data_IF_719949905323
#
_entry.id   IF_719949905323
#
_cell.length_a   1.000
_cell.length_b   1.000
_cell.length_c   1.000
_cell.angle_alpha   90.00
_cell.angle_beta   90.00
_cell.angle_gamma   90.00
#
_symmetry.space_group_name_H-M   'P 1'
#
loop_
_entity.id
_entity.type
_entity.pdbx_description
1 polymer ?
#
# COMPACT_ATOMS: atom_id res chain seq x y z
N UNK A 1 -2.35 -1.42 -27.78
CA UNK A 1 -3.01 -0.69 -26.89
C UNK A 1 -2.15 0.35 -26.19
N UNK A 2 -1.02 -0.07 -26.20
CA UNK A 2 -0.18 0.55 -25.35
C UNK A 2 0.93 1.73 -26.23
N UNK A 3 0.47 1.88 -27.82
CA UNK A 3 1.09 2.68 -28.49
C UNK A 3 1.26 3.90 -28.08
N UNK A 4 -0.05 4.63 -27.46
CA UNK A 4 0.09 5.83 -27.52
C UNK A 4 0.22 6.41 -26.23
N UNK A 5 0.57 5.95 -24.87
CA UNK A 5 1.35 5.55 -23.60
C UNK A 5 2.79 5.94 -23.92
N UNK A 6 3.59 6.95 -23.36
CA UNK A 6 4.81 6.77 -23.65
C UNK A 6 5.42 5.13 -22.98
N UNK A 7 6.48 5.24 -24.17
CA UNK A 7 7.14 3.53 -23.74
C UNK A 7 8.21 3.82 -22.56
N UNK A 8 7.38 4.05 -21.47
CA UNK A 8 8.34 4.29 -20.38
C UNK A 8 9.60 2.98 -20.41
N UNK A 9 9.53 2.35 -20.53
CA UNK A 9 10.61 1.07 -20.52
C UNK A 9 12.10 1.25 -21.54
N UNK A 10 11.74 1.79 -22.65
CA UNK A 10 12.45 2.30 -23.65
C UNK A 10 12.83 3.58 -23.59
N UNK A 11 12.06 4.51 -22.84
CA UNK A 11 12.71 5.75 -22.41
C UNK A 11 13.62 5.75 -21.34
N UNK A 12 13.29 5.07 -20.29
CA UNK A 12 14.47 4.90 -19.42
C UNK A 12 15.84 3.35 -19.50
N UNK A 13 15.78 3.23 -20.44
CA UNK A 13 16.61 1.70 -21.28
C UNK A 13 17.37 3.46 -22.00
N UNK A 14 16.61 3.99 -22.71
CA UNK A 14 17.84 5.08 -23.14
C UNK A 14 18.97 6.18 -22.46
N UNK A 15 18.28 6.31 -21.26
CA UNK A 15 19.05 6.72 -20.18
C UNK A 15 19.66 5.90 -19.08
N UNK A 16 19.27 4.94 -18.93
CA UNK A 16 20.04 3.80 -17.96
C UNK A 16 19.48 2.51 -18.54
N UNK A 17 20.14 1.87 -19.41
CA UNK A 17 20.37 0.49 -19.89
C UNK A 17 20.52 -0.68 -18.93
N UNK A 18 20.94 -0.52 -17.73
CA UNK A 18 20.48 -1.42 -16.47
C UNK A 18 19.65 -1.72 -15.94
N UNK A 19 18.63 -0.60 -15.40
CA UNK A 19 17.42 -0.29 -14.63
C UNK A 19 16.46 -0.68 -16.18
N UNK A 20 16.46 -0.28 -17.47
CA UNK A 20 15.42 -0.47 -18.38
C UNK A 20 15.59 -2.13 -19.11
N UNK A 21 16.62 -2.45 -18.70
CA UNK A 21 16.75 -4.26 -19.19
C UNK A 21 16.10 -5.27 -17.69
N UNK A 22 15.91 -4.36 -16.80
CA UNK A 22 15.10 -5.02 -15.52
C UNK A 22 14.35 -4.91 -16.03
N UNK A 23 13.54 -3.80 -15.97
CA UNK A 23 12.19 -3.73 -16.38
C UNK A 23 12.02 -4.02 -17.39
N UNK A 24 12.46 -4.89 -18.42
CA UNK A 24 11.59 -5.58 -19.78
C UNK A 24 11.90 -6.95 -18.86
N UNK A 25 12.54 -7.12 -18.04
CA UNK A 25 12.49 -9.32 -17.61
C UNK A 25 11.61 -9.25 -17.05
N UNK A 26 11.48 -7.99 -16.21
CA UNK A 26 10.25 -7.91 -15.07
C UNK A 26 8.46 -7.97 -16.01
N UNK A 27 8.78 -7.13 -16.96
CA UNK A 27 7.54 -7.12 -17.30
C UNK A 27 7.12 -8.77 -18.42
N UNK A 28 8.46 -9.42 -18.84
CA UNK A 28 8.20 -10.51 -19.59
C UNK A 28 7.86 -11.61 -18.13
N UNK A 29 8.53 -11.53 -17.15
CA UNK A 29 8.41 -12.47 -16.46
C UNK A 29 6.95 -12.18 -15.95
N UNK A 30 6.13 -11.29 -15.70
CA UNK A 30 4.50 -10.43 -15.51
C UNK A 30 3.45 -11.16 -16.51
N UNK A 31 4.07 -11.33 -17.86
CA UNK A 31 3.47 -12.01 -18.31
C UNK A 31 3.26 -13.05 -19.08
N UNK A 32 4.37 -13.66 -17.96
CA UNK A 32 4.37 -15.85 -18.62
C UNK A 32 3.94 -15.88 -17.41
N UNK A 33 4.07 -15.55 -16.09
CA UNK A 33 3.49 -16.56 -14.72
C UNK A 33 2.38 -15.74 -14.21
N UNK A 34 1.91 -16.62 -13.76
CA UNK A 34 0.57 -16.30 -12.82
C UNK A 34 0.83 -16.17 -11.33
N UNK A 35 0.38 -15.13 -11.07
CA UNK A 35 0.93 -14.40 -9.81
C UNK A 35 0.15 -15.28 -8.85
N UNK A 36 0.53 -16.18 -7.69
CA UNK A 36 -0.62 -16.49 -6.81
C UNK A 36 -0.15 -15.88 -5.23
N UNK A 37 0.87 -14.58 -4.64
CA UNK A 37 0.36 -13.97 -3.67
C UNK A 37 -0.79 -13.07 -3.66
N UNK A 38 -1.37 -14.05 -2.84
CA UNK A 38 -2.45 -12.95 -2.67
C UNK A 38 -2.46 -10.91 -2.38
N UNK A 39 -1.18 -10.88 -1.94
CA UNK A 39 -1.14 -9.01 -1.63
C UNK A 39 -0.64 -8.87 -2.71
N UNK A 40 -0.53 -9.21 -3.98
CA UNK A 40 0.30 -8.77 -5.30
C UNK A 40 -1.25 -8.19 -6.02
N UNK A 41 -1.23 -7.14 -6.55
CA UNK A 41 -2.10 -7.11 -7.99
C UNK A 41 -1.37 -6.11 -9.30
N UNK A 42 -2.14 -6.22 -9.94
CA UNK A 42 -1.39 -5.89 -11.47
C UNK A 42 -2.46 -4.85 -11.84
N UNK A 43 -1.56 -3.67 -11.01
CA UNK A 43 -2.23 -2.27 -11.23
C UNK A 43 -2.84 -2.03 -12.99
N UNK A 44 -3.50 -0.87 -13.04
CA UNK A 44 -3.77 -0.30 -14.48
C UNK A 44 -2.71 0.49 -14.99
N UNK A 45 -2.23 0.89 -16.18
CA UNK A 45 -1.59 1.78 -16.90
C UNK A 45 -1.27 2.75 -16.32
N UNK A 46 -2.41 3.68 -16.05
CA UNK A 46 -3.08 4.57 -15.44
C UNK A 46 -2.23 5.22 -14.14
N UNK A 47 -2.66 4.25 -13.76
CA UNK A 47 -1.79 3.96 -11.89
C UNK A 47 -0.69 4.46 -12.25
N UNK A 48 0.61 3.67 -13.06
CA UNK A 48 1.49 3.70 -12.96
C UNK A 48 2.12 4.66 -13.51
N UNK A 49 1.26 5.44 -14.65
CA UNK A 49 1.40 6.62 -15.24
C UNK A 49 1.50 7.29 -14.11
N UNK A 50 0.83 8.22 -13.22
CA UNK A 50 0.20 8.37 -12.32
C UNK A 50 1.02 9.11 -11.38
N UNK A 51 1.90 7.94 -10.68
CA UNK A 51 3.05 7.56 -9.85
C UNK A 51 3.98 7.94 -10.47
N UNK A 52 4.36 8.12 -11.58
CA UNK A 52 5.42 8.53 -12.29
C UNK A 52 5.23 10.01 -12.50
N UNK A 53 4.54 10.51 -12.48
CA UNK A 53 3.94 11.77 -12.84
C UNK A 53 4.72 13.12 -12.17
N UNK A 54 4.75 14.49 -12.95
CA UNK A 54 5.11 15.36 -12.33
C UNK A 54 5.41 16.05 -10.63
N UNK A 55 3.72 14.92 -10.01
CA UNK A 55 3.77 15.28 -8.76
C UNK A 55 4.44 14.67 -7.78
N UNK A 56 5.53 13.95 -8.40
CA UNK A 56 6.50 12.83 -7.65
C UNK A 56 7.69 13.94 -7.23
N UNK A 57 7.80 15.29 -7.86
CA UNK A 57 9.05 16.13 -7.79
C UNK A 57 8.39 17.28 -6.35
N UNK A 58 6.79 17.01 -6.20
CA UNK A 58 6.22 17.85 -5.15
C UNK A 58 6.43 17.21 -3.84
N UNK A 59 7.02 17.79 -2.56
CA UNK A 59 7.26 18.09 -1.00
C UNK A 59 5.72 18.66 -0.37
N UNK A 60 4.72 17.80 -0.29
CA UNK A 60 4.00 18.35 0.62
C UNK A 60 3.12 17.77 2.12
N UNK A 61 4.16 17.52 2.88
CA UNK A 61 4.11 17.96 4.31
C UNK A 61 3.10 18.61 4.70
N UNK A 62 2.20 18.05 5.74
CA UNK A 62 1.06 18.18 5.94
C UNK A 62 -0.38 17.56 5.72
N UNK A 63 -1.18 18.14 5.23
CA UNK A 63 -2.97 18.20 5.10
C UNK A 63 -3.20 18.87 4.13
N UNK A 64 -4.33 18.57 3.14
CA UNK A 64 -4.80 19.58 2.44
C UNK A 64 -5.69 20.61 2.93
N UNK A 65 -5.19 21.96 2.40
CA UNK A 65 -5.30 23.16 2.43
C UNK A 65 -4.74 23.56 3.97
N UNK A 66 -3.43 22.92 4.78
CA UNK A 66 -3.16 22.85 5.81
C UNK A 66 -1.53 22.18 5.23
N UNK A 67 -0.81 22.97 4.85
CA UNK A 67 0.60 22.36 4.29
C UNK A 67 1.69 23.89 4.67
N UNK A 68 2.71 23.00 4.93
CA UNK A 68 3.80 23.38 5.93
C UNK A 68 4.78 24.31 4.65
N UNK A 69 4.32 23.98 3.73
CA UNK A 69 4.93 24.36 2.25
C UNK A 69 4.02 25.04 1.14
N UNK A 70 4.24 25.87 0.34
CA UNK A 70 3.31 27.15 -0.98
C UNK A 70 3.44 26.01 -2.01
N UNK A 71 2.91 26.00 -2.93
CA UNK A 71 3.32 25.67 -4.22
C UNK A 71 1.87 23.85 -4.19
N UNK A 72 1.13 23.52 -3.21
CA UNK A 72 0.55 22.56 -2.84
C UNK A 72 -1.18 22.32 -3.15
N UNK A 73 -1.37 23.28 -4.12
CA UNK A 73 -2.80 23.69 -4.48
C UNK A 73 -3.27 22.57 -5.25
N UNK A 74 -2.16 21.80 -6.42
CA UNK A 74 -2.63 21.28 -7.26
C UNK A 74 -2.94 19.68 -6.22
N UNK A 75 -1.82 19.59 -5.75
CA UNK A 75 -1.31 18.53 -4.91
C UNK A 75 -2.97 17.73 -3.64
N UNK A 76 -2.94 19.13 -3.27
CA UNK A 76 -4.48 19.18 -2.43
C UNK A 76 -5.65 18.31 -3.14
N UNK A 77 -5.90 19.13 -4.45
CA UNK A 77 -6.92 17.97 -5.22
C UNK A 77 -6.44 16.85 -5.15
N UNK A 78 -5.61 16.74 -5.79
CA UNK A 78 -5.44 14.91 -5.96
C UNK A 78 -5.50 14.23 -4.10
N UNK A 79 -5.24 14.99 -3.07
CA UNK A 79 -5.33 13.87 -2.18
C UNK A 79 -6.60 14.40 -1.72
N UNK A 80 -7.30 15.27 -2.01
CA UNK A 80 -8.89 15.50 -1.55
C UNK A 80 -9.68 13.92 -2.03
N UNK A 81 -9.38 14.11 -3.75
CA UNK A 81 -10.17 13.14 -4.42
C UNK A 81 -9.74 11.51 -3.73
N UNK A 82 -8.38 11.49 -3.35
CA UNK A 82 -8.24 10.08 -3.16
C UNK A 82 -9.35 10.10 -1.74
N UNK A 83 -9.24 10.82 -0.96
CA UNK A 83 -10.14 10.90 0.57
C UNK A 83 -11.48 10.61 0.00
N UNK A 84 -11.98 11.62 -1.04
CA UNK A 84 -13.24 11.56 -0.74
C UNK A 84 -13.85 9.97 -1.53
N UNK A 85 -12.75 9.68 -2.31
CA UNK A 85 -12.88 7.91 -2.89
C UNK A 85 -12.89 6.96 -1.76
N UNK A 86 -12.34 7.24 -1.15
CA UNK A 86 -11.88 6.52 -0.04
C UNK A 86 -13.38 6.05 1.18
N UNK A 87 -13.64 7.35 0.98
CA UNK A 87 -14.58 7.94 1.95
C UNK A 87 -16.14 6.81 1.47
N UNK A 88 -16.49 7.09 -0.11
CA UNK A 88 -17.35 6.69 -0.61
C UNK A 88 -17.37 4.97 -0.66
N UNK A 89 -16.30 4.31 -0.80
CA UNK A 89 -15.75 3.30 -1.81
C UNK A 89 -16.15 2.38 -0.12
N UNK A 90 -15.49 2.68 1.06
CA UNK A 90 -15.76 2.11 2.33
C UNK A 90 -16.88 2.60 2.92
N UNK A 91 -17.74 3.36 2.69
CA UNK A 91 -18.71 4.03 3.33
C UNK A 91 -18.52 4.61 4.73
N UNK A 92 -16.93 5.39 5.08
CA UNK A 92 -16.46 6.01 6.13
C UNK A 92 -16.44 6.79 6.35
N UNK A 93 -16.80 7.56 7.39
CA UNK A 93 -17.13 9.02 7.56
C UNK A 93 -15.67 9.42 7.70
N UNK A 94 -14.41 8.84 7.74
CA UNK A 94 -13.29 9.90 7.60
C UNK A 94 -11.99 8.50 6.75
N UNK A 95 -11.38 9.45 6.05
CA UNK A 95 -10.04 8.75 5.43
C UNK A 95 -8.53 9.38 5.57
N UNK A 96 -7.59 8.73 5.75
CA UNK A 96 -6.27 9.26 5.61
C UNK A 96 -5.65 8.52 4.46
N UNK A 97 -4.91 8.86 3.66
CA UNK A 97 -4.51 8.57 2.29
C UNK A 97 -3.25 8.54 2.33
N UNK A 98 -2.51 9.05 3.03
CA UNK A 98 -1.32 9.81 3.09
C UNK A 98 0.12 8.22 3.76
N UNK A 99 -0.55 7.02 4.10
CA UNK A 99 0.38 6.10 4.57
C UNK A 99 0.65 5.65 3.28
N UNK A 100 2.04 5.29 2.89
CA UNK A 100 3.13 4.76 1.91
C UNK A 100 3.07 2.96 1.88
N UNK A 101 2.35 2.31 3.00
CA UNK A 101 2.02 1.05 2.60
C UNK A 101 1.25 0.74 4.05
N UNK A 102 0.94 -0.73 3.61
CA UNK A 102 -0.58 -1.19 4.68
C UNK A 102 0.33 -1.53 5.97
N UNK A 103 1.62 -1.73 6.24
CA UNK A 103 2.54 -2.00 7.25
C UNK A 103 2.47 -0.76 8.14
N UNK A 104 3.27 0.69 7.66
CA UNK A 104 2.75 1.89 8.23
C UNK A 104 1.40 2.31 8.63
N UNK A 105 0.13 2.03 8.26
CA UNK A 105 -1.49 2.37 8.40
C UNK A 105 -1.96 1.30 9.55
N UNK A 106 -1.27 0.02 9.75
CA UNK A 106 -1.55 -0.61 10.42
C UNK A 106 -1.04 0.16 11.58
N UNK A 107 0.66 0.48 11.60
CA UNK A 107 1.13 0.69 12.96
C UNK A 107 0.64 2.54 13.36
N UNK A 108 -0.03 3.33 12.75
CA UNK A 108 -0.49 4.03 12.67
C UNK A 108 -1.45 3.90 13.70
N UNK A 109 -2.90 2.72 12.94
CA UNK A 109 -4.41 2.79 13.62
C UNK A 109 -3.42 1.82 15.08
N UNK A 110 -2.76 1.15 15.03
CA UNK A 110 -2.35 0.02 16.68
C UNK A 110 -1.98 1.68 17.80
N UNK A 111 -0.92 2.50 17.52
CA UNK A 111 -0.71 3.65 18.12
C UNK A 111 -1.62 4.46 18.34
N UNK A 112 -2.43 4.63 17.41
CA UNK A 112 -3.50 5.56 18.08
C UNK A 112 -4.70 5.00 19.16
N UNK A 113 -5.34 3.59 19.12
CA UNK A 113 -5.96 2.69 19.74
C UNK A 113 -4.88 1.69 20.92
N UNK A 114 -4.12 1.95 21.27
CA UNK A 114 -3.79 0.98 21.79
C UNK A 114 -2.39 1.63 22.39
N UNK A 115 -1.75 0.55 23.72
CA UNK A 115 -0.61 1.29 24.48
C UNK A 115 0.29 -0.07 24.38
N UNK A 116 1.94 -0.43 24.69
CA UNK A 116 2.56 -1.43 24.88
C UNK A 116 2.18 -2.58 25.77
N UNK A 117 1.82 -3.59 25.52
CA UNK A 117 1.25 -4.41 26.51
C UNK A 117 -0.36 -4.49 26.49
N UNK A 118 -0.85 -3.81 25.91
CA UNK A 118 -2.39 -4.43 25.21
C UNK A 118 -3.10 -5.27 24.64
N UNK A 119 -3.67 -5.77 24.87
CA UNK A 119 -4.13 -7.18 24.06
C UNK A 119 -4.38 -6.99 22.54
N UNK A 120 -3.93 -7.01 21.67
CA UNK A 120 -3.84 -7.46 20.15
C UNK A 120 -4.46 -8.97 19.65
N UNK A 121 -5.60 -8.73 19.60
CA UNK A 121 -6.11 -10.23 18.59
C UNK A 121 -5.89 -9.86 17.30
N UNK A 122 -5.33 -11.48 16.74
CA UNK A 122 -4.99 -11.15 14.89
C UNK A 122 -5.38 -12.37 14.15
N UNK A 123 -5.28 -12.58 13.07
CA UNK A 123 -5.20 -13.90 12.16
C UNK A 123 -3.62 -14.72 12.38
N UNK A 124 -3.57 -16.38 12.72
CA UNK A 124 -2.45 -16.20 12.71
C UNK A 124 -1.45 -16.31 11.21
N UNK A 125 0.02 -16.06 11.30
CA UNK A 125 0.42 -15.59 9.89
C UNK A 125 0.18 -16.91 8.68
N UNK A 126 0.48 -18.21 9.77
CA UNK A 126 0.07 -19.40 9.16
C UNK A 126 -1.10 -19.80 8.15
N UNK A 127 -2.05 -18.93 8.93
CA UNK A 127 -3.51 -18.93 8.06
C UNK A 127 -3.91 -17.61 7.56
N UNK A 128 -2.94 -17.31 6.92
CA UNK A 128 -3.19 -15.98 6.19
C UNK A 128 -3.15 -14.69 6.82
N UNK A 129 -2.63 -14.82 7.95
CA UNK A 129 -2.83 -13.35 8.95
C UNK A 129 -1.63 -12.45 8.55
N UNK A 130 -1.42 -11.21 8.40
CA UNK A 130 -0.72 -10.26 8.28
C UNK A 130 0.46 -10.05 9.32
N UNK A 131 2.05 -9.89 8.80
CA UNK A 131 2.85 -9.44 9.41
C UNK A 131 2.59 -8.72 10.89
N UNK A 132 1.88 -7.88 10.07
CA UNK A 132 1.91 -6.38 11.18
C UNK A 132 0.33 -6.57 12.30
N UNK A 133 -0.33 -7.96 12.25
CA UNK A 133 -0.97 -8.73 13.10
C UNK A 133 -0.70 -8.78 14.60
N UNK A 134 0.44 -8.95 14.46
CA UNK A 134 0.80 -9.59 16.21
C UNK A 134 2.24 -10.66 15.68
N UNK A 135 2.58 -10.83 14.86
CA UNK A 135 4.10 -11.76 14.52
C UNK A 135 4.82 -11.37 15.49
N UNK A 136 5.77 -12.38 15.58
CA UNK A 136 6.32 -12.11 17.31
C UNK A 136 7.71 -11.05 16.54
N UNK A 137 8.35 -11.17 15.20
CA UNK A 137 8.95 -10.52 14.93
C UNK A 137 9.27 -8.87 14.38
N UNK A 138 7.88 -8.93 14.13
CA UNK A 138 7.59 -7.83 14.18
C UNK A 138 6.86 -6.78 15.02
N UNK A 139 7.40 -5.14 14.96
CA UNK A 139 6.77 -4.34 15.94
C UNK A 139 5.60 -4.71 16.46
N UNK A 140 4.32 -5.31 16.09
CA UNK A 140 3.19 -5.50 16.61
C UNK A 140 3.37 -6.97 17.96
N UNK A 141 4.61 -7.97 17.25
CA UNK A 141 4.15 -8.59 18.42
C UNK A 141 5.42 -8.35 19.29
N UNK A 142 6.02 -7.70 19.53
CA UNK A 142 7.19 -6.57 20.52
C UNK A 142 6.36 -5.76 21.37
N UNK A 143 5.26 -5.29 21.01
CA UNK A 143 4.65 -4.28 21.54
C UNK A 143 3.27 -4.82 22.15
N UNK A 144 2.90 -5.41 21.81
CA UNK A 144 1.39 -5.65 22.35
C UNK A 144 1.66 -7.29 22.64
N UNK A 145 0.46 -7.44 23.72
CA UNK A 145 0.22 -9.11 23.75
C UNK A 145 -0.58 -9.96 23.00
N UNK A 146 0.09 -10.92 22.20
CA UNK A 146 -0.88 -11.11 21.34
C UNK A 146 -1.67 -11.92 21.37
N UNK A 147 -3.13 -12.43 20.73
CA UNK A 147 -3.64 -13.32 21.04
C UNK A 147 -4.47 -14.18 19.58
N UNK A 148 -3.57 -14.79 18.88
CA UNK A 148 -4.21 -15.49 17.61
C UNK A 148 -5.07 -16.17 17.56
N UNK A 149 -6.17 -15.72 16.60
CA UNK A 149 -6.98 -17.38 15.82
C UNK A 149 -6.62 -17.68 14.87
N UNK A 150 -7.34 -18.82 14.75
CA UNK A 150 -6.79 -19.47 13.48
C UNK A 150 -8.33 -19.80 12.32
N UNK A 151 -8.06 -20.24 11.12
CA UNK A 151 -8.55 -20.74 10.55
C UNK A 151 -9.43 -22.39 10.61
N UNK A 152 -10.39 -22.95 10.58
CA UNK A 152 -10.80 -24.05 11.01
C UNK A 152 -10.85 -24.92 9.71
N UNK A 153 -10.06 -25.70 9.51
CA UNK A 153 -9.36 -26.45 8.25
C UNK A 153 -10.55 -26.53 7.57
N UNK A 154 -11.74 -27.24 7.92
CA UNK A 154 -12.74 -28.09 7.37
C UNK A 154 -13.91 -27.16 6.56
N UNK A 155 -13.95 -26.31 6.98
CA UNK A 155 -14.68 -24.98 6.54
C UNK A 155 -14.31 -23.66 6.39
N UNK A 156 -12.98 -23.17 6.75
CA UNK A 156 -12.39 -22.20 6.36
C UNK A 156 -13.03 -20.70 6.81
N UNK A 157 -13.55 -20.97 8.33
CA UNK A 157 -14.01 -20.39 9.00
C UNK A 157 -13.10 -19.88 10.15
N UNK A 158 -12.70 -18.61 10.38
CA UNK A 158 -12.11 -18.17 11.79
C UNK A 158 -12.60 -19.07 12.80
N UNK A 159 -11.56 -19.80 13.41
CA UNK A 159 -12.15 -20.10 14.81
C UNK A 159 -11.46 -19.40 15.89
N UNK A 160 -11.76 -18.82 17.09
CA UNK A 160 -11.25 -18.10 18.21
C UNK A 160 -11.11 -18.99 19.60
#
# INVERSE_FOLDING_TARGET
>A
MFNDLMDTIGFVTGQDPEVGQAMEKELARQRRNLELIASENIVSPAVMAAMGSVLTNKYAEGYPGRRYYGGCEEVDVAEQIAIDRAKELFGAEHANVQPHSGASANAAVMHALARPGDTLMGLSLAHGGHLTHGMKINFSGRLYDIVAYETEPEIGRAHV
#
